data_IF_509987421318
#
_entry.id   IF_509987421318
#
_cell.length_a   1.000
_cell.length_b   1.000
_cell.length_c   1.000
_cell.angle_alpha   90.00
_cell.angle_beta   90.00
_cell.angle_gamma   90.00
#
_symmetry.space_group_name_H-M   'P 1'
#
loop_
_entity.id
_entity.type
_entity.pdbx_description
1 polymer ?
#
# COMPACT_ATOMS: atom_id res chain seq x y z
N UNK A 1 81.32 24.81 29.48
CA UNK A 1 80.58 24.74 27.85
C UNK A 1 79.91 23.30 28.10
N UNK A 2 79.31 23.05 29.00
CA UNK A 2 78.22 22.20 28.95
C UNK A 2 76.28 22.14 29.25
N UNK A 3 76.06 23.54 29.66
CA UNK A 3 74.81 23.95 29.85
C UNK A 3 73.64 24.16 28.86
N UNK A 4 74.59 24.55 27.38
CA UNK A 4 73.46 25.21 26.37
C UNK A 4 73.07 23.99 25.46
N UNK A 5 73.69 22.79 25.59
CA UNK A 5 73.37 21.14 25.08
C UNK A 5 72.17 21.19 25.11
N UNK A 6 72.23 20.91 27.03
CA UNK A 6 70.89 20.62 27.90
C UNK A 6 69.32 21.17 27.67
N UNK A 7 69.07 22.62 27.38
CA UNK A 7 68.16 23.01 27.31
C UNK A 7 67.44 23.25 25.49
N UNK A 8 67.91 22.81 24.78
CA UNK A 8 67.74 22.46 23.18
C UNK A 8 66.98 21.13 23.01
N UNK A 9 67.40 19.66 23.70
CA UNK A 9 66.53 19.02 23.66
C UNK A 9 65.63 18.95 24.81
N UNK A 10 65.68 19.29 25.59
CA UNK A 10 64.30 19.59 26.56
C UNK A 10 63.37 20.47 25.84
N UNK A 11 63.44 21.28 25.30
CA UNK A 11 62.71 22.41 23.99
C UNK A 11 61.78 21.33 23.00
N UNK A 12 62.35 20.46 22.60
CA UNK A 12 61.97 19.37 20.65
C UNK A 12 61.12 18.80 21.64
N UNK A 13 61.25 18.09 22.64
CA UNK A 13 60.46 16.59 23.54
C UNK A 13 59.18 17.20 24.18
N UNK A 14 59.29 18.78 24.55
CA UNK A 14 58.28 19.95 25.08
C UNK A 14 57.63 20.07 23.77
N UNK A 15 57.64 20.81 22.60
CA UNK A 15 57.09 20.86 21.36
C UNK A 15 56.13 20.03 20.74
N UNK A 16 56.73 18.38 20.61
CA UNK A 16 56.40 17.33 20.33
C UNK A 16 55.20 16.59 21.20
N UNK A 17 55.54 16.49 22.60
CA UNK A 17 54.53 16.37 23.77
C UNK A 17 53.06 17.14 23.42
N UNK A 18 53.53 18.44 22.97
CA UNK A 18 52.33 19.41 23.18
C UNK A 18 51.83 19.13 21.67
N UNK A 19 51.96 19.10 20.47
CA UNK A 19 51.95 18.62 19.68
C UNK A 19 50.68 16.96 19.44
N UNK A 20 51.36 16.66 20.28
CA UNK A 20 50.62 15.39 20.61
C UNK A 20 49.53 15.18 21.30
N UNK A 21 49.28 16.17 22.56
CA UNK A 21 48.42 16.69 23.36
C UNK A 21 47.28 17.12 22.65
N UNK A 22 47.70 18.09 22.01
CA UNK A 22 47.16 18.82 20.51
C UNK A 22 46.26 17.74 20.20
N UNK A 23 46.89 17.18 19.53
CA UNK A 23 46.40 15.82 18.33
C UNK A 23 45.07 15.16 19.10
N UNK A 24 46.09 14.67 20.24
CA UNK A 24 44.84 14.29 21.59
C UNK A 24 43.59 14.57 21.60
N UNK A 25 43.58 15.92 22.02
CA UNK A 25 42.61 16.75 22.19
C UNK A 25 41.45 16.55 21.03
N UNK A 26 42.22 16.93 19.93
CA UNK A 26 41.13 17.02 18.68
C UNK A 26 40.55 15.40 18.31
N UNK A 27 41.07 14.93 18.42
CA UNK A 27 40.88 13.14 18.43
C UNK A 27 39.82 12.94 19.56
N UNK A 28 40.12 13.33 20.86
CA UNK A 28 38.98 13.04 22.08
C UNK A 28 37.45 13.96 21.55
N UNK A 29 37.69 15.17 21.09
CA UNK A 29 36.96 16.10 20.64
C UNK A 29 36.19 15.65 19.27
N UNK A 30 36.64 14.85 18.13
CA UNK A 30 35.72 14.16 17.12
C UNK A 30 35.34 13.38 17.46
N UNK A 31 36.23 12.25 18.52
CA UNK A 31 35.15 10.98 18.72
C UNK A 31 33.84 11.44 19.95
N UNK A 32 33.75 12.71 20.77
CA UNK A 32 32.51 13.21 21.50
C UNK A 32 31.10 13.64 20.25
N UNK A 33 31.83 13.91 19.33
CA UNK A 33 30.96 14.57 18.12
C UNK A 33 30.26 12.91 17.92
N UNK A 34 31.13 12.60 16.81
CA UNK A 34 30.43 11.06 16.22
C UNK A 34 29.85 10.40 17.36
N UNK A 35 30.01 10.58 18.85
CA UNK A 35 29.16 9.51 19.67
C UNK A 35 27.92 10.74 19.91
N UNK A 36 28.07 11.86 19.83
CA UNK A 36 26.53 12.83 19.70
C UNK A 36 25.57 12.47 18.53
N UNK A 37 26.11 12.74 17.69
CA UNK A 37 25.73 12.25 16.08
C UNK A 37 25.38 10.83 16.38
N UNK A 38 25.99 9.51 16.54
CA UNK A 38 25.23 8.10 16.49
C UNK A 38 23.92 8.42 17.62
N UNK A 39 24.02 9.05 18.38
CA UNK A 39 23.21 9.08 19.71
C UNK A 39 21.90 9.76 18.97
N UNK A 40 22.06 10.60 18.11
CA UNK A 40 21.39 10.95 17.50
C UNK A 40 20.16 10.11 16.47
N UNK A 41 20.99 9.77 15.71
CA UNK A 41 20.81 8.62 14.65
C UNK A 41 20.04 7.63 15.47
N UNK A 42 20.70 7.31 16.62
CA UNK A 42 19.93 5.53 17.82
C UNK A 42 18.62 6.05 17.97
N UNK A 43 18.58 7.60 18.63
CA UNK A 43 17.31 7.86 18.78
C UNK A 43 15.96 7.86 17.53
N UNK A 44 16.35 8.36 16.60
CA UNK A 44 15.85 8.42 15.13
C UNK A 44 15.50 7.12 15.07
N UNK A 45 16.54 5.89 14.89
CA UNK A 45 16.25 4.87 14.46
C UNK A 45 15.31 4.32 15.51
N UNK A 46 15.17 4.60 16.74
CA UNK A 46 14.39 4.15 18.05
C UNK A 46 12.77 4.67 17.37
N UNK A 47 12.82 5.98 17.37
CA UNK A 47 11.64 6.77 16.93
C UNK A 47 10.80 6.18 15.67
N UNK A 48 11.71 5.88 14.56
CA UNK A 48 10.98 5.18 13.58
C UNK A 48 10.82 3.97 13.97
N UNK A 49 11.32 2.91 14.76
CA UNK A 49 11.29 1.53 14.90
C UNK A 49 9.78 1.76 15.89
N UNK A 50 9.62 2.49 16.62
CA UNK A 50 8.29 2.74 17.66
C UNK A 50 7.07 2.87 16.90
N UNK A 51 6.90 3.67 15.67
CA UNK A 51 6.55 4.23 14.80
C UNK A 51 6.10 2.76 13.54
N UNK A 52 6.75 2.38 13.46
CA UNK A 52 7.32 1.04 12.54
C UNK A 52 6.84 -0.25 13.55
N UNK A 53 6.77 0.18 14.33
CA UNK A 53 6.39 -0.77 15.30
C UNK A 53 4.37 -0.66 15.46
N UNK A 54 4.26 0.39 15.73
CA UNK A 54 3.06 0.85 14.79
C UNK A 54 2.11 0.80 13.83
N UNK A 55 3.25 0.54 13.11
CA UNK A 55 2.70 -0.24 11.25
C UNK A 55 3.02 -1.59 11.40
N UNK A 56 3.60 -2.34 12.54
CA UNK A 56 4.27 -3.53 12.24
C UNK A 56 3.60 -4.48 13.28
N UNK A 57 2.63 -3.99 14.27
CA UNK A 57 1.63 -4.85 14.72
C UNK A 57 0.53 -5.81 13.77
N UNK A 58 0.81 -5.69 12.81
CA UNK A 58 0.62 -6.62 11.59
C UNK A 58 1.75 -6.75 10.88
N UNK A 59 2.51 -8.12 10.95
CA UNK A 59 2.36 -9.13 10.18
C UNK A 59 1.33 -10.29 10.11
N UNK A 60 -0.03 -9.87 11.05
CA UNK A 60 -0.76 -9.94 11.04
C UNK A 60 -1.33 -10.56 8.89
N UNK A 61 -2.10 -11.64 8.77
CA UNK A 61 -1.79 -12.32 6.90
C UNK A 61 -2.55 -11.11 6.55
N UNK A 62 -2.21 -10.09 6.06
CA UNK A 62 -3.02 -8.83 5.92
C UNK A 62 -4.00 -8.95 5.82
N UNK A 63 -4.36 -8.17 6.87
CA UNK A 63 -6.05 -8.57 7.68
C UNK A 63 -6.42 -7.65 6.52
N UNK A 64 -7.40 -8.45 5.35
CA UNK A 64 -7.61 -7.81 4.31
C UNK A 64 -9.24 -6.96 5.31
N UNK A 65 -8.71 -6.02 6.07
CA UNK A 65 -9.63 -5.14 6.33
C UNK A 65 -11.42 -5.14 5.40
N UNK A 66 -11.54 -5.57 4.48
CA UNK A 66 -11.71 -6.20 3.77
C UNK A 66 -12.75 -7.44 3.22
N UNK A 67 -11.91 -8.88 3.46
CA UNK A 67 -11.97 -9.90 4.00
C UNK A 67 -12.57 -10.17 5.39
N UNK A 68 -12.66 -8.96 5.96
CA UNK A 68 -12.64 -8.87 7.64
C UNK A 68 -14.17 -8.60 7.49
N UNK A 69 -15.09 -10.24 7.44
CA UNK A 69 -16.46 -10.11 7.54
C UNK A 69 -17.58 -9.03 7.03
N UNK A 70 -17.05 -8.23 6.05
CA UNK A 70 -18.10 -6.90 5.59
C UNK A 70 -19.16 -7.27 6.09
N UNK A 71 -19.81 -6.45 7.32
CA UNK A 71 -21.07 -6.83 8.02
C UNK A 71 -22.10 -7.57 7.16
N UNK A 72 -23.12 -7.76 7.43
CA UNK A 72 -24.20 -7.72 6.44
C UNK A 72 -24.75 -6.86 5.46
N UNK A 73 -24.56 -5.44 6.23
CA UNK A 73 -24.59 -4.45 5.54
C UNK A 73 -23.87 -3.73 4.84
N UNK A 74 -22.41 -4.27 4.98
CA UNK A 74 -21.46 -3.67 3.98
C UNK A 74 -21.48 -4.47 2.76
N UNK A 75 -21.79 -6.01 2.98
CA UNK A 75 -21.69 -7.04 1.91
C UNK A 75 -22.88 -6.29 1.07
N UNK A 76 -23.92 -6.30 1.59
CA UNK A 76 -25.25 -5.94 0.56
C UNK A 76 -24.67 -4.29 0.29
N UNK A 77 -24.13 -3.82 0.68
CA UNK A 77 -23.73 -2.00 -0.40
C UNK A 77 -22.64 -2.23 -1.27
N UNK A 78 -21.80 -3.09 -0.88
CA UNK A 78 -20.78 -3.98 -2.05
C UNK A 78 -21.45 -4.52 -3.15
N UNK A 79 -22.57 -5.32 -3.30
CA UNK A 79 -23.32 -5.94 -4.22
C UNK A 79 -23.56 -4.89 -4.85
N UNK A 80 -24.65 -4.00 -3.92
CA UNK A 80 -25.12 -3.03 -4.69
C UNK A 80 -24.46 -2.49 -5.64
N UNK A 81 -23.44 -2.06 -4.97
CA UNK A 81 -22.03 -0.78 -6.22
C UNK A 81 -21.99 -1.62 -6.69
N UNK A 82 -21.66 -2.67 -7.17
CA UNK A 82 -21.08 -3.38 -8.14
C UNK A 82 -22.85 -4.18 -9.51
N UNK A 83 -23.70 -3.97 -8.98
CA UNK A 83 -24.85 -4.04 -9.53
C UNK A 83 -24.56 -2.92 -10.88
N UNK A 84 -24.73 -1.55 -9.79
CA UNK A 84 -24.61 -0.36 -10.04
C UNK A 84 -23.48 0.08 -11.22
N UNK A 85 -22.47 -0.85 -10.85
CA UNK A 85 -21.25 -0.69 -12.13
C UNK A 85 -21.76 -1.74 -13.15
N UNK A 86 -22.24 -2.62 -13.10
CA UNK A 86 -22.73 -3.41 -13.94
C UNK A 86 -23.62 -2.98 -14.71
N UNK A 87 -25.02 -1.85 -14.56
CA UNK A 87 -25.70 -1.20 -15.13
C UNK A 87 -24.96 -0.62 -16.01
N UNK A 88 -24.10 0.53 -15.38
CA UNK A 88 -22.99 1.26 -15.80
C UNK A 88 -22.18 0.63 -17.05
N UNK A 89 -22.00 -0.29 -17.25
CA UNK A 89 -21.04 -1.28 -17.77
C UNK A 89 -22.09 -1.33 -19.60
N UNK A 90 -23.59 -1.96 -19.44
CA UNK A 90 -24.32 -2.37 -19.73
C UNK A 90 -24.49 -1.18 -20.76
N UNK A 91 -25.56 0.02 -20.34
CA UNK A 91 -25.69 1.00 -20.66
C UNK A 91 -24.55 1.72 -21.52
N UNK A 92 -22.68 2.11 -21.29
CA UNK A 92 -22.02 2.64 -22.12
C UNK A 92 -22.00 1.84 -23.23
N UNK A 93 -21.66 0.57 -23.18
CA UNK A 93 -21.71 -0.48 -24.32
C UNK A 93 -23.00 -0.39 -25.22
N UNK A 94 -24.25 0.23 -24.72
CA UNK A 94 -25.17 0.11 -25.50
C UNK A 94 -25.73 -1.30 -26.22
N UNK A 95 -25.24 -2.12 -25.40
CA UNK A 95 -25.33 -3.75 -25.65
C UNK A 95 -25.92 -4.56 -24.58
N UNK A 96 -26.80 -5.65 -24.41
CA UNK A 96 -26.69 -6.71 -23.79
C UNK A 96 -25.15 -7.22 -23.53
N UNK A 97 -24.87 -7.52 -22.45
CA UNK A 97 -23.61 -7.88 -22.10
C UNK A 97 -23.77 -9.36 -21.05
N UNK A 98 -23.09 -10.37 -22.20
CA UNK A 98 -22.98 -11.57 -21.18
C UNK A 98 -22.69 -11.85 -20.11
N UNK A 99 -22.56 -12.74 -18.83
CA UNK A 99 -22.00 -13.15 -17.50
C UNK A 99 -20.60 -13.10 -17.90
N UNK A 100 -20.00 -13.63 -18.88
CA UNK A 100 -18.66 -13.91 -19.18
C UNK A 100 -17.68 -11.96 -19.11
N UNK A 101 -18.65 -11.49 -20.28
CA UNK A 101 -17.81 -10.01 -20.37
C UNK A 101 -18.06 -9.53 -19.10
N UNK A 102 -19.70 -9.07 -18.73
CA UNK A 102 -19.45 -8.34 -17.23
C UNK A 102 -18.29 -8.82 -16.00
N UNK A 103 -18.17 -10.35 -16.31
CA UNK A 103 -16.94 -10.56 -14.45
C UNK A 103 -16.00 -10.16 -15.00
N UNK A 104 -15.58 -9.92 -16.03
CA UNK A 104 -14.01 -9.54 -16.67
C UNK A 104 -14.14 -7.59 -16.90
N UNK A 105 -15.29 -7.05 -17.07
CA UNK A 105 -14.98 -5.91 -17.02
C UNK A 105 -14.82 -5.45 -15.53
N UNK A 106 -16.16 -5.80 -14.61
CA UNK A 106 -15.82 -5.74 -13.36
C UNK A 106 -14.83 -6.17 -12.68
N UNK A 107 -13.84 -7.35 -12.99
CA UNK A 107 -12.80 -7.68 -12.35
C UNK A 107 -11.53 -6.69 -12.53
N UNK A 108 -11.46 -5.72 -13.59
CA UNK A 108 -10.50 -5.37 -14.53
C UNK A 108 -10.94 -3.93 -14.06
N UNK A 109 -11.82 -3.43 -13.21
CA UNK A 109 -12.01 -2.23 -12.94
C UNK A 109 -11.73 -2.32 -10.60
N UNK A 110 -11.50 -3.83 -10.52
CA UNK A 110 -10.92 -3.71 -9.41
C UNK A 110 -12.35 -4.02 -8.28
N UNK A 111 -13.70 -5.01 -9.14
CA UNK A 111 -14.01 -5.15 -8.18
C UNK A 111 -13.80 -7.02 -7.83
N UNK A 112 -13.59 -7.34 -6.53
CA UNK A 112 -13.56 -9.00 -5.92
C UNK A 112 -15.28 -9.53 -6.28
N UNK A 113 -14.74 -10.63 -6.70
CA UNK A 113 -15.83 -11.71 -6.62
C UNK A 113 -16.06 -13.08 -5.80
N UNK A 114 -16.26 -13.29 -4.71
CA UNK A 114 -15.97 -13.73 -3.83
C UNK A 114 -16.65 -15.10 -4.35
N UNK A 115 -15.62 -16.34 -4.08
CA UNK A 115 -16.17 -18.22 -4.25
C UNK A 115 -15.56 -18.64 -5.43
N UNK A 116 -16.00 -19.89 -5.43
CA UNK A 116 -14.77 -20.80 -6.40
C UNK A 116 -15.30 -20.64 -7.70
N UNK A 117 -16.81 -20.57 -8.44
CA UNK A 117 -17.41 -20.25 -9.54
C UNK A 117 -17.86 -19.01 -8.99
N UNK A 118 -16.94 -17.82 -9.62
CA UNK A 118 -16.96 -16.15 -9.87
C UNK A 118 -18.43 -15.90 -10.88
N UNK A 119 -18.61 -16.81 -11.93
CA UNK A 119 -19.45 -16.41 -12.92
C UNK A 119 -20.64 -16.83 -12.18
N UNK A 120 -20.60 -18.07 -11.40
CA UNK A 120 -21.81 -18.28 -11.33
C UNK A 120 -22.38 -17.56 -10.09
N UNK A 121 -21.47 -16.78 -8.93
CA UNK A 121 -21.63 -15.83 -7.95
C UNK A 121 -22.52 -14.62 -8.58
N UNK A 122 -21.55 -13.91 -9.53
CA UNK A 122 -22.31 -12.83 -10.36
C UNK A 122 -23.17 -13.15 -11.06
N UNK A 123 -23.77 -14.17 -11.64
CA UNK A 123 -25.29 -14.42 -12.45
C UNK A 123 -26.34 -14.42 -10.92
N UNK A 124 -25.78 -14.95 -9.90
CA UNK A 124 -26.79 -15.47 -8.44
C UNK A 124 -27.78 -14.08 -8.02
N UNK A 125 -26.27 -12.87 -8.21
CA UNK A 125 -26.37 -11.55 -7.55
C UNK A 125 -27.21 -10.69 -8.67
N UNK A 126 -26.84 -11.23 -9.87
CA UNK A 126 -28.38 -10.27 -11.10
C UNK A 126 -29.34 -10.77 -10.89
N UNK A 127 -29.42 -11.67 -10.73
CA UNK A 127 -31.04 -12.55 -10.81
C UNK A 127 -32.03 -12.21 -9.34
N UNK A 128 -31.33 -11.91 -8.33
CA UNK A 128 -31.24 -11.52 -7.09
C UNK A 128 -31.46 -10.05 -6.74
N UNK A 129 -30.97 -9.11 -7.61
CA UNK A 129 -31.35 -7.85 -8.07
C UNK A 129 -32.45 -7.47 -8.34
N UNK A 130 -32.99 -8.01 -9.10
CA UNK A 130 -34.48 -8.25 -9.91
C UNK A 130 -34.14 -6.45 -10.86
N UNK A 131 -32.85 -5.88 -10.89
CA UNK A 131 -32.76 -5.04 -11.75
C UNK A 131 -32.23 -5.09 -13.32
N UNK A 132 -31.80 -6.68 -13.54
CA UNK A 132 -31.61 -7.11 -14.90
C UNK A 132 -32.73 -7.72 -15.11
N UNK A 133 -32.80 -8.15 -16.45
CA UNK A 133 -33.47 -9.24 -17.42
C UNK A 133 -32.49 -9.59 -17.96
N UNK A 134 -32.54 -10.39 -18.23
CA UNK A 134 -32.18 -12.19 -19.42
C UNK A 134 -32.82 -11.87 -20.28
N UNK A 135 -31.75 -11.28 -21.63
CA UNK A 135 -31.94 -11.79 -23.06
C UNK A 135 -31.49 -13.21 -24.13
N UNK A 136 -32.73 -13.88 -23.70
CA UNK A 136 -31.91 -14.90 -24.82
C UNK A 136 -30.86 -15.01 -25.62
N UNK A 137 -29.92 -15.44 -25.38
CA UNK A 137 -28.88 -15.71 -26.70
C UNK A 137 -28.01 -14.73 -26.66
N UNK A 138 -27.99 -13.04 -25.70
CA UNK A 138 -27.47 -12.05 -25.96
C UNK A 138 -26.92 -11.54 -24.27
N UNK A 139 -27.48 -11.70 -23.22
CA UNK A 139 -27.10 -11.80 -21.80
C UNK A 139 -28.25 -10.97 -21.11
N UNK A 140 -27.53 -10.25 -20.46
CA UNK A 140 -28.15 -8.96 -19.39
C UNK A 140 -28.37 -7.26 -19.54
N UNK A 141 -29.87 -6.92 -19.44
CA UNK A 141 -30.06 -6.02 -19.63
C UNK A 141 -31.21 -4.88 -18.82
N UNK A 142 -30.53 -3.83 -18.10
CA UNK A 142 -31.89 -3.29 -17.45
C UNK A 142 -33.46 -3.46 -17.67
N UNK A 143 -33.76 -3.69 -17.04
CA UNK A 143 -35.17 -3.57 -16.90
C UNK A 143 -36.09 -2.43 -16.94
N UNK A 144 -35.54 -1.58 -16.88
CA UNK A 144 -36.11 -0.11 -16.63
C UNK A 144 -35.95 0.86 -17.70
N UNK A 145 -34.83 0.17 -18.70
CA UNK A 145 -34.18 1.01 -19.84
C UNK A 145 -34.77 -0.24 -20.97
N UNK A 146 -35.81 0.80 -21.68
CA UNK A 146 -36.05 0.33 -23.25
C UNK A 146 -34.76 -0.40 -23.86
N UNK A 147 -35.00 -1.59 -24.65
CA UNK A 147 -34.11 -2.46 -25.37
C UNK A 147 -33.61 -1.46 -26.44
N UNK A 148 -32.35 -1.22 -26.89
CA UNK A 148 -31.65 -0.52 -28.83
C UNK A 148 -32.54 -1.25 -29.56
N UNK A 149 -33.50 -0.60 -30.29
CA UNK A 149 -33.85 -0.98 -31.21
C UNK A 149 -33.47 -2.36 -32.34
N UNK A 150 -31.71 -2.02 -32.30
CA UNK A 150 -30.96 -2.68 -33.16
C UNK A 150 -31.06 -4.29 -33.05
N UNK A 151 -31.32 -4.43 -31.42
CA UNK A 151 -31.24 -6.06 -31.05
C UNK A 151 -32.86 -6.71 -30.83
N UNK A 152 -33.69 -6.09 -31.24
CA UNK A 152 -35.29 -6.28 -31.58
C UNK A 152 -35.22 -6.69 -33.32
N UNK A 153 -35.89 -8.01 -33.82
CA UNK A 153 -35.78 -8.70 -34.50
C UNK A 153 -35.38 -8.67 -36.18
N UNK A 154 -34.44 -10.21 -36.01
CA UNK A 154 -34.86 -11.15 -37.13
C UNK A 154 -36.11 -11.98 -36.80
#
# INVERSE_FOLDING_TARGET
MCVILCQVVESEAGMADESIRELLSKLLKRRDELRLESEALEKLIETYRQLSMLDKEQDLPQLDLWKGSRSRRGRSAYVAEMMAAARRQILSEGRPLTRSELLQRLEAEGYVIDGSDKSKVLGTNLWRSRQFQHIDKRGYWPVDTPIPRKLGRT
#
